data_IF_808305477409
#
_entry.id   IF_808305477409
#
_cell.length_a   1.000
_cell.length_b   1.000
_cell.length_c   1.000
_cell.angle_alpha   90.00
_cell.angle_beta   90.00
_cell.angle_gamma   90.00
#
_symmetry.space_group_name_H-M   'P 1'
#
loop_
_entity.id
_entity.type
_entity.pdbx_description
1 polymer ?
#
# COMPACT_ATOMS: atom_id res chain seq x y z
N UNK A 1 -70.15 38.89 15.99
CA UNK A 1 -70.30 38.45 14.33
C UNK A 1 -68.55 37.44 15.09
N UNK A 2 -68.72 36.62 14.54
CA UNK A 2 -67.55 35.04 14.83
C UNK A 2 -66.88 35.29 13.83
N UNK A 3 -65.48 35.41 14.18
CA UNK A 3 -64.62 35.01 12.94
C UNK A 3 -64.15 33.41 13.17
N UNK A 4 -64.48 32.92 11.79
CA UNK A 4 -64.20 31.46 11.55
C UNK A 4 -62.66 31.62 11.31
N UNK A 5 -61.85 31.22 12.10
CA UNK A 5 -60.99 30.59 11.42
C UNK A 5 -60.63 29.11 11.22
N UNK A 6 -60.66 29.31 9.96
CA UNK A 6 -60.10 27.87 9.04
C UNK A 6 -58.91 27.84 9.07
N UNK A 7 -58.45 26.62 10.18
CA UNK A 7 -56.79 25.73 10.12
C UNK A 7 -57.47 24.96 8.47
N UNK A 8 -56.40 25.32 7.96
CA UNK A 8 -56.05 24.20 6.38
C UNK A 8 -55.21 23.31 7.34
N UNK A 9 -55.12 22.17 7.36
CA UNK A 9 -54.53 21.23 7.84
C UNK A 9 -53.83 20.66 6.36
N UNK A 10 -52.45 20.47 6.01
CA UNK A 10 -51.76 20.17 5.48
C UNK A 10 -51.28 19.02 5.53
N UNK A 11 -51.85 17.88 5.23
CA UNK A 11 -51.23 16.99 5.36
C UNK A 11 -49.86 16.71 4.61
N UNK A 12 -49.12 16.47 4.87
CA UNK A 12 -47.48 15.86 5.11
C UNK A 12 -48.13 14.71 4.37
N UNK A 13 -48.77 14.38 3.41
CA UNK A 13 -48.06 13.00 3.13
C UNK A 13 -45.89 12.20 3.07
N UNK A 14 -46.09 12.02 3.86
CA UNK A 14 -44.52 11.44 3.75
C UNK A 14 -44.82 9.97 2.92
N UNK A 15 -44.18 10.64 1.77
CA UNK A 15 -44.13 9.17 1.25
C UNK A 15 -42.48 8.44 1.51
N UNK A 16 -42.85 7.34 2.17
CA UNK A 16 -41.52 6.87 2.87
C UNK A 16 -41.30 5.71 1.39
N UNK A 17 -39.90 6.87 0.46
CA UNK A 17 -39.33 6.13 -0.24
C UNK A 17 -38.25 5.55 0.16
N UNK A 18 -38.64 3.86 0.71
CA UNK A 18 -37.46 3.14 1.22
C UNK A 18 -36.14 3.14 0.43
N UNK A 19 -35.18 4.03 -0.15
CA UNK A 19 -34.13 3.71 -0.35
C UNK A 19 -33.30 2.83 0.08
N UNK A 20 -33.32 1.62 -0.14
CA UNK A 20 -32.25 0.64 0.26
C UNK A 20 -31.48 0.91 -0.42
N UNK A 21 -30.18 1.30 0.19
CA UNK A 21 -29.12 2.22 0.47
C UNK A 21 -28.32 0.53 -0.09
N UNK A 22 -28.50 -0.01 -1.13
CA UNK A 22 -27.60 -1.35 -1.14
C UNK A 22 -25.85 -0.62 -1.24
N UNK A 23 -25.66 -0.52 -0.31
CA UNK A 23 -23.79 -0.82 0.09
C UNK A 23 -22.96 -1.13 -0.84
N UNK A 24 -23.22 -1.42 -2.46
CA UNK A 24 -22.56 -1.16 -3.17
C UNK A 24 -21.21 -0.62 -2.31
N UNK A 25 -20.10 -1.87 -2.35
CA UNK A 25 -18.75 -0.97 -1.49
C UNK A 25 -18.45 -1.16 -2.67
N UNK A 26 -18.37 0.10 -3.10
CA UNK A 26 -17.45 0.50 -4.40
C UNK A 26 -16.59 0.35 -4.38
N UNK A 27 -15.60 -0.79 -5.24
CA UNK A 27 -14.47 -0.75 -5.41
C UNK A 27 -13.40 0.47 -5.72
N UNK A 28 -12.50 1.21 -4.77
CA UNK A 28 -12.09 2.41 -5.36
C UNK A 28 -11.69 2.09 -6.79
N UNK A 29 -11.91 2.98 -7.56
CA UNK A 29 -11.44 3.06 -9.17
C UNK A 29 -10.40 2.93 -9.31
N UNK A 30 -9.68 2.57 -10.47
CA UNK A 30 -7.48 2.93 -10.34
C UNK A 30 -7.15 4.32 -10.40
N UNK A 31 -7.75 5.27 -10.66
CA UNK A 31 -7.56 6.32 -10.76
C UNK A 31 -7.44 7.11 -9.26
N UNK A 32 -8.45 6.38 -8.48
CA UNK A 32 -8.92 7.08 -7.11
C UNK A 32 -7.39 6.23 -6.09
N UNK A 33 -7.28 4.82 -6.89
CA UNK A 33 -6.71 4.51 -5.85
C UNK A 33 -4.97 5.13 -6.45
N UNK A 34 -4.67 5.61 -7.47
CA UNK A 34 -3.70 6.06 -7.80
C UNK A 34 -3.58 7.55 -6.95
N UNK A 35 -4.41 8.21 -7.30
CA UNK A 35 -4.53 9.67 -6.30
C UNK A 35 -4.21 9.28 -4.91
N UNK A 36 -4.86 8.12 -4.09
CA UNK A 36 -4.70 7.50 -2.94
C UNK A 36 -3.35 7.68 -2.15
N UNK A 37 -2.64 6.55 -3.00
CA UNK A 37 -1.10 6.55 -3.16
C UNK A 37 0.35 7.50 -3.35
N UNK A 38 -0.15 8.68 -4.23
CA UNK A 38 0.15 9.91 -4.41
C UNK A 38 0.24 10.60 -3.43
N UNK A 39 -1.10 10.70 -2.48
CA UNK A 39 -1.17 11.52 -1.28
C UNK A 39 -0.46 10.59 -0.55
N UNK A 40 -0.93 9.80 0.03
CA UNK A 40 -0.05 8.84 1.39
C UNK A 40 1.65 9.08 0.45
N UNK A 41 2.37 8.83 -0.04
CA UNK A 41 3.52 9.10 -0.64
C UNK A 41 4.08 10.65 -0.58
N UNK A 42 3.16 11.60 -0.33
CA UNK A 42 3.80 12.90 -0.21
C UNK A 42 3.40 13.19 1.20
N UNK A 43 2.40 12.74 1.70
CA UNK A 43 2.82 13.17 3.25
C UNK A 43 3.63 11.88 4.02
N UNK A 44 4.04 10.96 3.99
CA UNK A 44 4.76 10.18 4.16
C UNK A 44 5.94 10.36 4.07
N UNK A 45 6.59 11.57 3.05
CA UNK A 45 7.71 11.95 2.91
C UNK A 45 8.17 13.20 3.57
N UNK A 46 7.35 13.42 4.40
CA UNK A 46 7.12 14.59 5.55
C UNK A 46 7.91 14.05 7.02
N UNK A 47 8.25 12.51 6.70
CA UNK A 47 8.33 11.93 8.15
C UNK A 47 10.23 12.36 8.06
N UNK A 48 10.52 12.67 9.31
CA UNK A 48 11.88 12.71 9.42
C UNK A 48 12.70 11.36 9.23
N UNK A 49 11.93 10.45 9.08
CA UNK A 49 13.26 8.91 9.27
C UNK A 49 12.54 8.64 8.02
N UNK A 50 12.39 9.27 6.95
CA UNK A 50 11.35 8.45 5.41
C UNK A 50 12.16 9.44 4.37
N UNK A 51 12.99 8.58 3.51
CA UNK A 51 14.52 8.78 2.38
C UNK A 51 13.53 8.69 1.28
N UNK A 52 13.57 9.75 0.22
CA UNK A 52 13.07 9.55 -1.04
C UNK A 52 14.09 9.60 -1.64
N UNK A 53 14.16 8.26 -3.01
CA UNK A 53 15.34 8.34 -3.95
C UNK A 53 14.74 8.80 -5.26
N UNK A 54 15.87 9.16 -6.19
CA UNK A 54 15.46 9.52 -7.11
C UNK A 54 14.25 9.35 -8.24
N UNK A 55 14.02 7.80 -7.99
CA UNK A 55 12.91 6.97 -8.52
C UNK A 55 11.69 7.20 -8.09
N UNK A 56 11.84 7.78 -6.85
CA UNK A 56 10.18 8.18 -6.06
C UNK A 56 10.05 6.85 -5.06
N UNK A 57 10.99 5.91 -4.62
CA UNK A 57 10.66 4.59 -4.11
C UNK A 57 11.19 5.22 -2.23
N UNK A 58 10.56 4.92 -1.70
CA UNK A 58 10.65 5.57 -0.12
C UNK A 58 10.89 4.84 0.62
N UNK A 59 11.87 4.81 1.95
CA UNK A 59 12.46 4.08 2.70
C UNK A 59 12.77 4.53 3.86
N UNK A 60 12.12 3.88 5.38
CA UNK A 60 12.89 3.99 6.50
C UNK A 60 13.21 2.68 7.00
N UNK A 61 15.11 2.88 7.63
CA UNK A 61 15.59 1.83 8.32
C UNK A 61 15.16 1.77 9.95
N UNK A 62 14.36 0.08 9.46
CA UNK A 62 13.60 -0.16 11.00
C UNK A 62 14.73 -0.58 12.02
N UNK A 63 15.84 -1.74 11.46
CA UNK A 63 16.33 -2.14 12.16
C UNK A 63 17.83 -2.48 11.25
N UNK A 64 19.09 -1.73 11.92
CA UNK A 64 20.22 -1.97 11.20
C UNK A 64 21.24 -3.07 11.93
N UNK A 65 20.85 -4.08 10.56
CA UNK A 65 22.23 -5.19 11.37
C UNK A 65 23.39 -4.92 11.29
N UNK A 66 24.35 -6.13 11.24
CA UNK A 66 25.59 -6.11 11.85
C UNK A 66 26.70 -6.45 10.96
N UNK A 67 25.62 -6.38 8.98
CA UNK A 67 26.61 -6.82 8.00
C UNK A 67 26.94 -6.38 7.56
N UNK A 68 27.91 -6.09 6.45
CA UNK A 68 29.03 -5.10 5.66
C UNK A 68 28.08 -5.11 4.29
N UNK A 69 28.18 -6.37 3.78
CA UNK A 69 28.06 -6.63 2.02
C UNK A 69 26.00 -6.36 1.96
N UNK A 70 25.95 -5.24 0.45
CA UNK A 70 24.68 -4.84 -0.21
C UNK A 70 25.22 -6.32 -0.89
N UNK A 71 23.92 -6.34 -1.40
CA UNK A 71 23.33 -6.92 -2.93
C UNK A 71 23.28 -6.50 -3.83
N UNK A 72 24.00 -7.22 -5.11
CA UNK A 72 23.94 -6.54 -6.67
C UNK A 72 22.78 -6.51 -7.17
N UNK A 73 21.82 -5.99 -8.31
CA UNK A 73 20.78 -6.49 -8.80
C UNK A 73 20.66 -7.98 -9.07
N UNK A 74 21.94 -8.36 -10.02
CA UNK A 74 22.25 -9.78 -10.15
C UNK A 74 22.00 -10.80 -9.36
N UNK A 75 22.20 -10.47 -8.00
CA UNK A 75 22.20 -11.38 -6.71
C UNK A 75 20.81 -11.97 -6.74
N UNK A 76 20.83 -13.36 -5.96
CA UNK A 76 19.79 -13.82 -5.51
C UNK A 76 19.76 -13.99 -4.03
N UNK A 77 18.56 -12.96 -3.32
CA UNK A 77 18.42 -12.72 -1.58
C UNK A 77 17.30 -13.26 -1.41
N UNK A 78 18.02 -13.94 -0.12
CA UNK A 78 17.03 -14.52 0.78
C UNK A 78 16.56 -13.29 1.76
N UNK A 79 14.67 -13.25 2.02
CA UNK A 79 14.42 -12.31 2.61
C UNK A 79 13.21 -12.94 3.48
N UNK A 80 13.24 -12.45 4.86
CA UNK A 80 11.65 -12.15 5.70
C UNK A 80 10.60 -11.11 4.86
N UNK A 81 9.91 -11.22 4.51
CA UNK A 81 8.88 -9.47 4.16
C UNK A 81 7.66 -9.89 4.73
N UNK A 82 7.06 -8.76 4.44
CA UNK A 82 5.65 -8.91 5.00
C UNK A 82 5.53 -7.39 4.13
N UNK A 83 4.00 -7.63 3.15
CA UNK A 83 3.86 -6.56 2.26
C UNK A 83 2.39 -6.74 2.65
N UNK A 84 1.96 -5.10 2.62
CA UNK A 84 0.51 -4.43 2.86
C UNK A 84 0.41 -3.62 2.14
N UNK A 85 -1.35 -3.34 1.64
CA UNK A 85 -1.84 -2.03 1.11
C UNK A 85 -1.66 -0.69 1.89
N UNK A 86 -1.77 0.50 1.43
CA UNK A 86 -1.96 1.47 2.05
C UNK A 86 -2.98 1.73 2.89
N UNK A 87 -3.73 0.94 3.05
CA UNK A 87 -4.89 0.83 4.07
C UNK A 87 -4.78 -0.22 5.11
N UNK A 88 -3.42 -0.32 4.93
CA UNK A 88 -2.77 -1.96 6.40
C UNK A 88 -3.54 -3.06 5.64
N UNK A 89 -3.81 -3.58 4.74
CA UNK A 89 -4.00 -4.61 4.46
C UNK A 89 -3.17 -5.78 4.16
N UNK A 90 -2.76 -6.90 4.70
CA UNK A 90 -1.99 -7.86 4.04
C UNK A 90 -2.27 -8.47 2.98
N UNK A 91 -1.58 -8.53 1.55
CA UNK A 91 -1.53 -9.24 0.65
C UNK A 91 -0.42 -10.48 0.74
N UNK A 92 0.66 -10.64 1.51
CA UNK A 92 1.85 -11.49 1.32
C UNK A 92 2.53 -11.47 2.29
N UNK A 93 3.44 -12.19 3.14
CA UNK A 93 4.02 -12.32 4.10
C UNK A 93 4.91 -13.98 3.84
N UNK A 94 5.99 -13.96 4.15
CA UNK A 94 6.51 -15.39 4.46
C UNK A 94 6.69 -15.47 5.62
N UNK A 95 6.16 -14.77 7.03
CA UNK A 95 6.44 -14.69 8.15
C UNK A 95 5.16 -15.77 8.37
N UNK A 96 3.61 -15.35 7.54
CA UNK A 96 2.61 -16.24 7.71
C UNK A 96 3.32 -18.05 6.84
N UNK A 97 4.07 -17.66 5.70
CA UNK A 97 3.91 -19.48 5.64
C UNK A 97 5.19 -19.81 6.25
N UNK A 98 6.10 -19.42 7.78
CA UNK A 98 7.06 -19.60 8.47
C UNK A 98 8.23 -20.31 7.88
N UNK A 99 8.13 -19.47 6.66
CA UNK A 99 9.82 -19.70 5.81
C UNK A 99 10.10 -18.42 5.03
N UNK A 100 11.76 -18.00 5.81
CA UNK A 100 11.94 -16.73 4.68
C UNK A 100 11.88 -17.31 2.90
N UNK A 101 12.15 -16.64 2.04
CA UNK A 101 11.96 -16.69 0.62
C UNK A 101 12.79 -16.37 -0.15
N UNK A 102 13.70 -17.20 -1.20
CA UNK A 102 14.44 -16.54 -1.81
C UNK A 102 14.56 -15.87 -3.36
N UNK A 103 14.60 -14.96 -3.62
CA UNK A 103 14.49 -14.66 -5.09
C UNK A 103 15.81 -13.60 -5.70
N UNK A 104 16.05 -14.14 -6.96
CA UNK A 104 16.83 -13.30 -8.00
C UNK A 104 16.30 -12.08 -8.17
N UNK A 105 17.24 -11.17 -7.49
CA UNK A 105 16.82 -9.66 -6.86
C UNK A 105 16.19 -8.77 -8.66
N UNK A 106 16.86 -9.20 -10.13
CA UNK A 106 16.64 -8.53 -11.12
C UNK A 106 14.87 -9.63 -11.55
N UNK A 107 14.62 -10.05 -10.98
CA UNK A 107 13.16 -11.03 -11.24
C UNK A 107 12.04 -10.59 -10.43
N UNK A 108 11.97 -9.63 -9.71
CA UNK A 108 11.13 -8.98 -8.86
C UNK A 108 10.61 -7.62 -9.21
N UNK A 109 10.08 -6.23 -7.76
CA UNK A 109 9.50 -5.54 -8.77
C UNK A 109 10.37 -4.83 -8.42
N UNK A 110 10.26 -3.82 -9.60
CA UNK A 110 11.50 -2.42 -9.34
C UNK A 110 12.01 -1.89 -8.14
N UNK A 111 10.89 -1.71 -7.56
CA UNK A 111 11.25 -0.76 -6.16
C UNK A 111 11.53 -2.17 -5.36
N UNK A 112 12.25 -2.93 -5.29
CA UNK A 112 13.04 -4.09 -4.42
C UNK A 112 13.99 -4.33 -5.42
N UNK A 113 14.22 -4.74 -6.38
CA UNK A 113 15.50 -4.13 -7.17
C UNK A 113 16.54 -3.35 -6.79
N UNK A 114 15.78 -2.06 -6.61
CA UNK A 114 16.53 -0.95 -6.48
C UNK A 114 16.48 -0.58 -4.59
N UNK A 115 15.44 -1.34 -3.94
CA UNK A 115 15.54 -1.04 -2.44
C UNK A 115 16.88 -1.64 -2.06
N UNK A 116 16.68 -2.94 -2.27
CA UNK A 116 17.09 -4.55 -1.40
C UNK A 116 18.57 -3.83 -1.54
N UNK A 117 19.31 -3.60 -2.69
CA UNK A 117 20.01 -2.60 -3.06
C UNK A 117 21.12 -2.23 -1.90
N UNK A 118 20.23 -0.85 -1.27
CA UNK A 118 20.18 -0.14 0.05
C UNK A 118 20.62 -0.59 0.75
N UNK A 119 20.25 -2.58 1.05
CA UNK A 119 20.22 -2.90 2.90
C UNK A 119 21.83 -3.36 2.97
N UNK A 120 22.06 -3.75 4.11
CA UNK A 120 23.28 -5.14 4.25
C UNK A 120 22.39 -6.06 4.40
N UNK A 121 23.26 -7.41 4.98
CA UNK A 121 22.67 -8.26 5.59
C UNK A 121 22.22 -8.15 7.22
N UNK A 122 21.50 -8.65 7.57
CA UNK A 122 20.98 -8.02 8.95
C UNK A 122 19.78 -6.87 8.86
N UNK A 123 20.22 -5.99 8.03
CA UNK A 123 19.14 -5.10 8.14
C UNK A 123 17.39 -5.26 7.76
N UNK A 124 16.66 -4.61 8.49
CA UNK A 124 15.14 -4.22 8.40
C UNK A 124 14.63 -3.34 7.72
N UNK A 125 14.48 -3.35 6.75
CA UNK A 125 13.61 -1.57 5.79
C UNK A 125 12.28 -1.94 5.74
N UNK A 126 11.44 -0.97 5.73
CA UNK A 126 10.02 -0.83 5.46
C UNK A 126 10.02 0.12 4.11
N UNK A 127 10.10 0.11 3.35
CA UNK A 127 9.73 0.37 2.00
C UNK A 127 8.15 0.86 1.51
N UNK A 128 8.34 1.86 0.75
CA UNK A 128 7.17 2.57 0.72
C UNK A 128 7.00 2.59 -1.06
N UNK A 129 6.31 1.99 -1.86
CA UNK A 129 6.29 1.59 -3.15
C UNK A 129 5.75 2.20 -4.14
N UNK A 130 5.72 3.03 -5.25
CA UNK A 130 4.94 4.07 -6.05
C UNK A 130 4.47 2.77 -6.85
N UNK A 131 3.43 2.62 -7.38
CA UNK A 131 2.42 1.76 -8.14
C UNK A 131 3.42 1.57 -9.09
N UNK A 132 4.20 2.46 -10.18
CA UNK A 132 4.80 1.81 -11.12
C UNK A 132 6.11 1.27 -10.91
N UNK A 133 6.61 1.16 -9.91
CA UNK A 133 8.06 0.71 -9.15
C UNK A 133 7.35 -0.48 -8.87
N UNK A 134 5.65 -1.26 -8.36
CA UNK A 134 5.23 -2.36 -8.16
C UNK A 134 4.61 -3.01 -9.41
N UNK A 135 3.57 -3.16 -9.33
CA UNK A 135 2.60 -3.85 -10.52
C UNK A 135 1.79 -2.67 -11.23
N UNK A 136 2.09 -1.59 -10.97
CA UNK A 136 1.22 -0.56 -11.98
C UNK A 136 -0.28 -0.88 -12.52
N UNK A 137 -0.53 -0.40 -13.84
CA UNK A 137 -2.21 -0.12 -13.86
C UNK A 137 -2.96 -1.48 -13.73
N UNK A 138 -2.18 -2.38 -14.06
CA UNK A 138 -2.49 -3.77 -13.95
C UNK A 138 -2.82 -4.58 -12.63
N UNK A 139 -1.80 -3.95 -11.51
CA UNK A 139 -2.26 -4.70 -10.31
C UNK A 139 -1.44 -6.41 -10.67
N UNK A 140 -2.03 -6.92 -9.62
CA UNK A 140 -1.43 -8.48 -9.38
C UNK A 140 -2.60 -9.19 -8.42
N UNK A 141 -3.22 -10.05 -9.14
CA UNK A 141 -4.47 -10.94 -9.13
C UNK A 141 -5.34 -11.05 -8.46
N UNK A 142 -5.69 -11.10 -7.38
CA UNK A 142 -6.99 -10.58 -6.89
C UNK A 142 -6.71 -9.48 -5.26
N UNK A 143 -5.65 -9.37 -5.19
CA UNK A 143 -5.21 -9.25 -3.99
C UNK A 143 -4.44 -7.60 -4.05
N UNK A 144 -4.00 -7.02 -5.38
CA UNK A 144 -3.47 -5.87 -5.34
C UNK A 144 -3.77 -5.39 -6.93
N UNK A 145 -5.12 -4.65 -6.50
CA UNK A 145 -5.64 -3.08 -6.90
C UNK A 145 -4.84 -2.73 -8.04
N UNK A 146 -4.97 -2.28 -8.92
CA UNK A 146 -4.79 -2.03 -10.47
C UNK A 146 -4.14 -0.24 -9.47
N UNK A 147 -2.79 0.10 -9.86
CA UNK A 147 -2.02 1.40 -9.25
C UNK A 147 -2.01 1.87 -7.76
N UNK A 148 -1.88 0.22 -7.06
CA UNK A 148 -1.55 0.19 -5.96
C UNK A 148 -0.36 0.62 -5.66
N UNK A 149 -0.32 1.57 -4.57
CA UNK A 149 1.04 1.92 -3.72
C UNK A 149 1.02 0.91 -2.96
N UNK A 150 2.34 0.13 -2.56
CA UNK A 150 2.34 -0.97 -1.57
C UNK A 150 3.57 -0.65 -0.37
N UNK A 151 3.31 -0.95 0.89
CA UNK A 151 4.35 -1.11 1.91
C UNK A 151 4.95 -2.87 2.04
N UNK A 152 6.21 -2.75 1.77
CA UNK A 152 6.86 -3.89 2.64
C UNK A 152 7.96 -3.70 3.77
N UNK A 153 7.53 -4.72 4.79
CA UNK A 153 8.84 -4.72 5.52
C UNK A 153 9.64 -5.93 4.96
N UNK A 154 10.62 -5.45 5.06
CA UNK A 154 11.80 -6.63 4.43
C UNK A 154 13.03 -6.85 5.46
N UNK A 155 13.51 -7.68 5.75
CA UNK A 155 14.37 -8.22 6.50
C UNK A 155 15.04 -8.99 5.36
N UNK A 156 16.71 -8.60 5.27
CA UNK A 156 18.06 -9.27 4.27
C UNK A 156 18.21 -10.11 5.07
N UNK A 157 18.55 -11.71 4.76
CA UNK A 157 18.82 -12.74 5.50
C UNK A 157 20.21 -12.69 5.44
N UNK A 158 20.40 -13.20 3.92
CA UNK A 158 21.46 -13.62 3.01
C UNK A 158 21.80 -13.17 1.39
N UNK A 159 22.71 -13.41 0.90
CA UNK A 159 22.85 -12.39 -0.12
C UNK A 159 24.08 -13.65 -0.78
N UNK A 160 23.24 -14.42 -1.82
CA UNK A 160 23.71 -16.12 -2.86
C UNK A 160 24.23 -15.61 -4.02
#
# INVERSE_FOLDING_TARGET
>A
VKKIQTQVFLTITAILIGITMFSMANAISPEENKAAGVAFLAENAKKPNVVTTASGLQYEVIKKGTGTKSPAATDTVTVHYKGTTIDGAEFDSSYSRGSPTSFPLNRVISGWTEGVQLMKVGDTYRFYIPSDLAYGEQGAGGSIAPNSTLIFDVELIEIQ
#
